data_IF_832339678891
#
_entry.id   IF_832339678891
#
_cell.length_a   1.000
_cell.length_b   1.000
_cell.length_c   1.000
_cell.angle_alpha   90.00
_cell.angle_beta   90.00
_cell.angle_gamma   90.00
#
_symmetry.space_group_name_H-M   'P 1'
#
loop_
_entity.id
_entity.type
_entity.pdbx_description
1 polymer ?
#
# COMPACT_ATOMS: atom_id res chain seq x y z
N UNK A 1 -6.78 -34.63 -30.36
CA UNK A 1 -5.91 -34.70 -29.83
C UNK A 1 -5.87 -33.52 -28.69
N UNK A 2 -6.80 -34.05 -27.72
CA UNK A 2 -6.66 -33.42 -26.42
C UNK A 2 -5.89 -32.87 -25.32
N UNK A 3 -4.86 -32.13 -24.79
CA UNK A 3 -3.83 -31.62 -24.06
C UNK A 3 -4.78 -31.56 -22.48
N UNK A 4 -4.30 -32.44 -21.39
CA UNK A 4 -4.92 -32.10 -20.04
C UNK A 4 -3.88 -31.52 -19.16
N UNK A 5 -3.87 -29.94 -19.58
CA UNK A 5 -2.91 -29.83 -18.42
C UNK A 5 -3.57 -28.37 -18.27
N UNK A 6 -4.33 -27.88 -17.18
CA UNK A 6 -4.61 -26.45 -16.32
C UNK A 6 -5.24 -26.89 -15.53
N UNK A 7 -5.51 -27.70 -14.67
CA UNK A 7 -6.59 -27.99 -13.62
C UNK A 7 -5.90 -28.07 -12.55
N UNK A 8 -5.38 -26.89 -11.92
CA UNK A 8 -4.93 -26.79 -10.03
C UNK A 8 -5.70 -26.18 -9.60
N UNK A 9 -6.63 -26.65 -8.68
CA UNK A 9 -7.19 -26.35 -7.56
C UNK A 9 -7.22 -25.65 -6.76
N UNK A 10 -8.59 -25.24 -6.73
CA UNK A 10 -9.00 -23.75 -5.52
C UNK A 10 -9.32 -24.80 -4.57
N UNK A 11 -8.20 -24.33 -3.25
CA UNK A 11 -8.68 -24.55 -2.58
C UNK A 11 -7.41 -24.01 -0.90
N UNK A 12 -7.75 -23.80 0.09
CA UNK A 12 -7.50 -22.97 1.02
C UNK A 12 -7.67 -21.61 1.30
N UNK A 13 -8.13 -20.70 2.51
CA UNK A 13 -7.67 -21.28 3.96
C UNK A 13 -8.45 -20.74 5.24
N UNK A 14 -9.29 -21.40 5.92
CA UNK A 14 -9.72 -21.40 6.91
C UNK A 14 -9.37 -21.14 8.55
N UNK A 15 -9.37 -20.21 8.69
CA UNK A 15 -9.26 -19.63 10.13
C UNK A 15 -8.14 -20.18 11.47
N UNK A 16 -7.64 -19.31 11.53
CA UNK A 16 -6.45 -19.11 13.09
C UNK A 16 -7.08 -18.74 14.04
N UNK A 17 -7.41 -19.16 15.14
CA UNK A 17 -6.83 -18.25 16.53
C UNK A 17 -7.65 -17.43 17.29
N UNK A 18 -7.94 -17.86 18.07
CA UNK A 18 -8.65 -16.97 19.96
C UNK A 18 -7.48 -17.08 20.78
N UNK A 19 -7.00 -15.41 20.48
CA UNK A 19 -6.18 -15.64 22.13
C UNK A 19 -6.61 -14.44 22.77
N UNK A 20 -6.61 -14.74 24.39
CA UNK A 20 -7.41 -14.25 25.46
C UNK A 20 -6.73 -13.17 25.82
N UNK A 21 -7.61 -11.79 26.49
CA UNK A 21 -6.88 -10.24 26.59
C UNK A 21 -7.07 -10.42 28.35
N UNK A 22 -5.60 -10.43 28.68
CA UNK A 22 -5.36 -10.15 30.10
C UNK A 22 -5.01 -8.50 30.10
N UNK A 23 -6.21 -7.64 30.85
CA UNK A 23 -5.77 -6.38 31.22
C UNK A 23 -4.78 -6.42 32.12
N UNK A 24 -3.42 -6.20 32.19
CA UNK A 24 -3.12 -5.84 33.47
C UNK A 24 -3.12 -3.89 33.26
N UNK A 25 -3.57 -4.00 34.30
CA UNK A 25 -3.97 -2.54 34.88
C UNK A 25 -2.83 -1.81 35.73
N UNK A 26 -1.99 -0.85 35.09
CA UNK A 26 -0.52 -0.70 36.09
C UNK A 26 -0.89 0.90 35.58
N UNK A 27 -1.18 1.70 36.65
CA UNK A 27 -0.74 3.35 36.49
C UNK A 27 0.69 4.18 36.46
N UNK A 28 0.84 4.74 35.50
CA UNK A 28 2.42 5.38 35.59
C UNK A 28 2.50 6.01 36.98
N UNK A 29 3.91 5.47 37.73
CA UNK A 29 4.71 6.02 38.80
C UNK A 29 5.96 7.17 38.16
N UNK A 30 5.78 8.32 37.93
CA UNK A 30 6.68 8.89 37.17
C UNK A 30 7.91 9.29 38.06
N UNK A 31 8.16 9.50 39.22
CA UNK A 31 9.26 9.91 39.72
C UNK A 31 8.57 9.73 41.50
N UNK A 32 9.95 9.31 42.17
CA UNK A 32 9.61 9.39 43.80
C UNK A 32 10.78 10.34 44.10
N UNK A 33 11.28 11.47 43.26
CA UNK A 33 12.43 12.29 43.40
C UNK A 33 12.15 14.07 43.85
N UNK A 34 12.32 14.29 44.95
CA UNK A 34 11.64 15.44 45.78
C UNK A 34 11.41 16.23 44.80
N UNK A 35 10.78 17.42 44.48
CA UNK A 35 9.97 18.30 43.94
C UNK A 35 11.48 19.50 43.37
N UNK A 36 12.37 20.17 44.28
CA UNK A 36 13.74 20.39 43.93
C UNK A 36 14.39 19.47 43.11
N UNK A 37 14.71 18.56 42.83
CA UNK A 37 15.54 17.76 42.16
C UNK A 37 14.86 18.51 40.51
N UNK A 38 13.47 18.77 40.33
CA UNK A 38 13.11 19.03 39.19
C UNK A 38 13.67 19.94 38.16
N UNK A 39 13.29 19.75 36.64
CA UNK A 39 13.88 20.74 36.04
C UNK A 39 12.99 21.89 36.10
N UNK A 40 12.99 23.16 35.76
CA UNK A 40 12.13 24.31 36.44
C UNK A 40 11.37 24.04 35.23
N UNK A 41 9.85 24.61 35.52
CA UNK A 41 8.57 24.34 34.58
C UNK A 41 8.47 25.19 33.12
N UNK A 42 9.17 26.61 33.80
CA UNK A 42 9.39 27.72 32.94
C UNK A 42 10.27 27.52 32.48
N UNK A 43 11.52 27.21 32.13
CA UNK A 43 12.54 26.89 31.63
C UNK A 43 12.61 25.49 30.41
N UNK A 44 11.88 24.41 30.54
CA UNK A 44 11.23 23.38 30.23
C UNK A 44 10.52 24.17 29.47
N UNK A 45 8.92 24.80 29.66
CA UNK A 45 8.76 25.42 28.83
C UNK A 45 8.82 26.40 27.92
N UNK A 46 10.02 27.07 27.90
CA UNK A 46 10.71 27.86 26.93
C UNK A 46 11.20 27.33 25.76
N UNK A 47 11.75 25.62 26.36
CA UNK A 47 12.80 25.13 25.18
C UNK A 47 12.00 24.30 24.38
N UNK A 48 10.85 23.86 24.89
CA UNK A 48 9.79 23.69 23.85
C UNK A 48 9.03 24.47 22.97
N UNK A 49 9.27 26.07 23.46
CA UNK A 49 8.38 27.08 22.65
C UNK A 49 9.36 27.09 21.22
N UNK A 50 10.99 27.11 21.62
CA UNK A 50 11.64 27.12 20.80
C UNK A 50 12.25 26.44 19.57
N UNK A 51 11.23 24.66 19.90
CA UNK A 51 11.17 23.91 19.32
C UNK A 51 9.82 23.74 18.60
N UNK A 52 9.06 25.08 18.63
CA UNK A 52 7.96 25.35 17.46
C UNK A 52 6.83 24.74 18.54
N UNK A 53 6.95 24.53 19.80
CA UNK A 53 5.64 23.99 20.58
C UNK A 53 4.93 25.09 21.05
N UNK A 54 3.76 24.92 21.16
CA UNK A 54 2.39 26.26 20.97
C UNK A 54 1.98 25.55 23.13
N UNK A 55 2.03 25.80 24.30
CA UNK A 55 2.04 24.88 25.24
C UNK A 55 0.74 26.22 25.86
N UNK A 56 -0.72 25.83 25.78
CA UNK A 56 -1.60 26.67 26.73
C UNK A 56 -1.71 26.18 28.21
N UNK A 57 -1.34 25.31 28.42
CA UNK A 57 -1.60 24.95 30.11
C UNK A 57 -0.57 23.77 30.53
N UNK A 58 0.13 23.93 31.63
CA UNK A 58 1.27 22.95 31.99
C UNK A 58 0.51 22.60 33.47
N UNK A 59 -0.12 20.67 33.69
CA UNK A 59 -0.80 20.96 35.04
C UNK A 59 0.23 19.82 35.18
N UNK A 60 0.54 19.62 36.60
CA UNK A 60 1.18 18.88 37.98
C UNK A 60 -0.17 17.63 38.33
N UNK A 61 0.12 16.42 37.95
CA UNK A 61 -1.33 15.85 38.23
C UNK A 61 -0.80 15.25 39.72
N UNK A 62 -1.77 14.22 40.54
CA UNK A 62 -1.82 14.17 41.63
C UNK A 62 -0.45 12.91 42.13
N UNK A 63 -0.21 12.28 41.03
CA UNK A 63 0.89 11.50 40.89
C UNK A 63 2.26 12.10 40.10
N UNK A 64 2.83 13.01 40.80
CA UNK A 64 4.15 13.98 40.21
C UNK A 64 4.12 13.81 38.65
N UNK A 65 3.63 13.34 37.72
CA UNK A 65 3.80 13.73 36.33
C UNK A 65 3.62 14.80 35.67
N UNK A 66 4.53 15.81 35.09
CA UNK A 66 4.01 16.60 34.22
C UNK A 66 3.12 16.18 32.80
N UNK A 67 1.82 16.70 33.04
CA UNK A 67 0.80 16.17 31.70
C UNK A 67 0.91 17.48 30.81
N UNK A 68 1.79 16.98 29.71
CA UNK A 68 1.75 18.32 28.33
C UNK A 68 0.26 18.02 27.41
N UNK A 69 -0.75 19.16 28.17
CA UNK A 69 -1.81 19.16 27.21
C UNK A 69 -1.80 19.88 26.55
N UNK A 70 -1.32 19.00 25.12
CA UNK A 70 -0.82 20.10 23.67
C UNK A 70 -2.66 20.14 23.11
N UNK A 71 -3.14 21.24 23.00
CA UNK A 71 -4.11 21.24 22.16
C UNK A 71 -3.19 21.74 20.99
N UNK A 72 -2.83 20.59 19.81
CA UNK A 72 -2.68 20.58 18.61
C UNK A 72 -3.99 21.41 17.67
N UNK A 73 -3.62 22.86 17.70
CA UNK A 73 -4.71 23.36 16.74
C UNK A 73 -5.36 22.00 15.67
N UNK A 74 -6.77 22.12 15.48
CA UNK A 74 -6.99 21.13 14.60
C UNK A 74 -6.10 20.98 12.90
N UNK A 75 -6.11 22.11 12.61
CA UNK A 75 -5.88 22.22 11.34
C UNK A 75 -4.45 21.32 11.32
N UNK A 76 -3.29 21.56 12.17
CA UNK A 76 -1.69 21.03 12.44
C UNK A 76 -2.38 19.40 12.33
N UNK A 77 -3.07 19.14 13.14
CA UNK A 77 -3.62 17.87 13.66
C UNK A 77 -4.57 17.13 12.32
N UNK A 78 -5.20 18.12 11.25
CA UNK A 78 -6.13 17.04 10.76
C UNK A 78 -4.83 17.18 9.29
N UNK A 79 -3.92 17.91 9.29
CA UNK A 79 -2.99 18.28 7.96
C UNK A 79 -1.88 16.73 8.01
N UNK A 80 -1.73 16.53 9.17
CA UNK A 80 -0.73 15.45 9.65
C UNK A 80 -1.42 13.84 9.23
N UNK A 81 -2.61 13.85 9.88
CA UNK A 81 -3.41 12.76 9.74
C UNK A 81 -4.59 12.27 8.25
N UNK A 82 -4.31 13.24 7.76
CA UNK A 82 -4.59 13.65 6.20
C UNK A 82 -3.52 12.90 5.47
N UNK A 83 -1.77 13.57 5.82
CA UNK A 83 -1.17 13.41 5.32
C UNK A 83 -0.43 11.67 5.43
N UNK A 84 -1.12 11.03 6.81
CA UNK A 84 -0.89 9.77 7.24
C UNK A 84 -2.36 8.58 6.30
N UNK A 85 -2.74 9.33 5.46
CA UNK A 85 -3.91 8.31 5.05
C UNK A 85 -3.57 7.95 3.58
N UNK A 86 -4.47 6.73 3.00
CA UNK A 86 -3.99 6.50 1.73
C UNK A 86 -5.47 7.00 1.27
N UNK A 87 -5.38 8.01 -0.02
CA UNK A 87 -6.23 8.58 -0.78
C UNK A 87 -7.51 7.99 -0.89
N UNK A 88 -8.91 8.14 -0.88
CA UNK A 88 -9.87 7.13 -1.15
C UNK A 88 -10.06 7.21 -2.66
N UNK A 89 -9.26 8.10 -3.33
CA UNK A 89 -9.15 7.70 -4.37
C UNK A 89 -8.08 6.92 -5.30
N UNK A 90 -7.47 6.73 -4.73
CA UNK A 90 -6.41 5.44 -4.65
C UNK A 90 -6.54 4.18 -4.28
N UNK A 91 -7.69 4.41 -3.63
CA UNK A 91 -8.64 3.17 -2.56
C UNK A 91 -9.01 2.32 -3.72
N UNK A 92 -10.14 3.47 -4.26
CA UNK A 92 -11.15 2.99 -4.95
C UNK A 92 -10.75 2.75 -6.62
N UNK A 93 -9.45 3.08 -6.98
CA UNK A 93 -8.71 2.62 -8.26
C UNK A 93 -7.94 1.29 -8.07
N UNK A 94 -7.87 1.13 -7.02
CA UNK A 94 -6.97 -0.38 -6.58
C UNK A 94 -7.86 -1.02 -6.94
N UNK A 95 -9.23 -1.16 -5.97
CA UNK A 95 -9.66 -2.35 -6.23
C UNK A 95 -11.37 -2.60 -6.96
N UNK A 96 -11.03 -1.47 -7.78
CA UNK A 96 -12.06 -1.16 -9.25
C UNK A 96 -10.82 -2.35 -9.89
N UNK A 97 -9.79 -2.15 -10.41
CA UNK A 97 -8.55 -2.58 -10.93
C UNK A 97 -8.72 -3.79 -10.94
N UNK A 98 -8.06 -4.39 -9.71
CA UNK A 98 -8.51 -5.63 -9.44
C UNK A 98 -9.45 -6.49 -9.74
N UNK A 99 -11.00 -5.86 -9.25
CA UNK A 99 -11.98 -6.68 -9.97
C UNK A 99 -12.31 -6.37 -11.56
N UNK A 100 -11.94 -5.65 -11.92
CA UNK A 100 -11.46 -5.23 -13.89
C UNK A 100 -10.68 -6.71 -14.31
N UNK A 101 -9.74 -6.81 -13.90
CA UNK A 101 -8.60 -7.86 -14.25
C UNK A 101 -9.21 -9.15 -13.72
N UNK A 102 -9.89 -9.48 -12.70
CA UNK A 102 -10.16 -10.91 -12.01
C UNK A 102 -11.43 -10.85 -12.67
N UNK A 103 -12.11 -10.24 -12.58
CA UNK A 103 -13.63 -10.21 -13.82
C UNK A 103 -12.85 -10.52 -15.12
N UNK A 104 -12.11 -9.81 -15.98
CA UNK A 104 -12.04 -10.92 -17.06
C UNK A 104 -11.46 -11.52 -17.41
N UNK A 105 -10.30 -12.08 -16.40
CA UNK A 105 -9.80 -13.57 -16.39
C UNK A 105 -10.94 -14.25 -16.07
N UNK A 106 -12.26 -14.46 -15.28
CA UNK A 106 -12.97 -15.20 -14.72
C UNK A 106 -13.97 -15.83 -15.66
N UNK A 107 -14.23 -14.46 -16.88
CA UNK A 107 -15.20 -14.31 -17.61
C UNK A 107 -15.05 -15.19 -18.90
N UNK A 108 -13.42 -14.52 -19.53
CA UNK A 108 -12.80 -14.99 -20.69
C UNK A 108 -13.84 -15.69 -21.43
N UNK A 109 -13.81 -17.30 -20.68
CA UNK A 109 -14.47 -18.33 -21.28
C UNK A 109 -15.68 -18.91 -22.37
N UNK A 110 -16.40 -17.90 -21.54
CA UNK A 110 -18.37 -17.94 -21.56
C UNK A 110 -18.44 -16.51 -22.11
N UNK A 111 -17.95 -15.31 -21.28
CA UNK A 111 -18.44 -13.88 -21.94
C UNK A 111 -17.42 -12.97 -22.37
N UNK A 112 -17.62 -12.97 -23.88
CA UNK A 112 -16.33 -12.23 -24.76
C UNK A 112 -16.25 -10.85 -24.25
N UNK A 113 -18.07 -10.65 -24.88
CA UNK A 113 -18.10 -9.24 -24.43
C UNK A 113 -18.02 -8.68 -22.99
N UNK A 114 -18.19 -9.37 -22.13
CA UNK A 114 -17.37 -8.84 -20.96
C UNK A 114 -16.35 -8.85 -20.19
N UNK A 115 -15.56 -9.73 -21.01
CA UNK A 115 -14.08 -9.96 -20.97
C UNK A 115 -13.52 -8.92 -21.78
N UNK A 116 -13.51 -7.87 -22.97
CA UNK A 116 -13.92 -6.76 -24.09
C UNK A 116 -13.77 -5.95 -22.92
N UNK A 117 -15.08 -5.41 -22.28
CA UNK A 117 -15.29 -4.55 -21.76
C UNK A 117 -14.06 -3.87 -20.49
N UNK A 118 -14.27 -5.35 -19.62
CA UNK A 118 -13.25 -5.00 -18.95
C UNK A 118 -12.29 -4.69 -18.97
N UNK A 119 -11.36 -5.41 -19.85
CA UNK A 119 -10.16 -4.88 -20.71
C UNK A 119 -10.33 -3.52 -20.64
N UNK A 120 -10.93 -2.83 -21.54
CA UNK A 120 -11.24 -1.66 -21.87
C UNK A 120 -11.26 -0.77 -20.38
N UNK A 121 -12.21 -1.22 -19.32
CA UNK A 121 -11.89 -0.53 -17.72
C UNK A 121 -10.73 -0.57 -17.29
N UNK A 122 -9.87 -1.79 -17.51
CA UNK A 122 -8.75 -1.61 -17.00
C UNK A 122 -7.26 -0.92 -17.17
N UNK A 123 -7.77 -0.82 -18.69
CA UNK A 123 -6.78 0.12 -19.29
C UNK A 123 -7.19 2.03 -18.87
N UNK A 124 -8.49 2.35 -19.07
CA UNK A 124 -8.82 3.60 -18.88
C UNK A 124 -8.47 3.45 -17.41
N UNK A 125 -8.69 2.98 -16.23
CA UNK A 125 -8.20 2.61 -15.00
C UNK A 125 -6.55 3.10 -14.97
N UNK A 126 -5.77 2.33 -15.33
CA UNK A 126 -4.56 2.42 -16.11
C UNK A 126 -4.37 4.04 -16.01
N UNK A 127 -4.82 4.23 -17.41
CA UNK A 127 -4.37 5.83 -17.84
C UNK A 127 -5.16 6.64 -16.79
N UNK A 128 -6.10 6.79 -16.19
CA UNK A 128 -6.55 7.73 -15.46
C UNK A 128 -5.28 7.79 -14.30
N UNK A 129 -4.80 6.82 -13.68
CA UNK A 129 -3.96 6.51 -12.44
C UNK A 129 -2.76 6.93 -12.73
N UNK A 130 -2.11 7.06 -14.27
CA UNK A 130 -1.35 7.72 -15.13
C UNK A 130 -1.29 9.20 -14.93
N UNK A 131 -2.69 9.69 -15.14
CA UNK A 131 -2.72 11.11 -15.36
C UNK A 131 -2.90 11.61 -13.35
N UNK A 132 -3.56 11.00 -12.77
CA UNK A 132 -3.62 11.15 -11.63
C UNK A 132 -2.20 11.41 -10.54
N UNK A 133 -1.40 11.02 -10.98
CA UNK A 133 -0.13 10.99 -10.83
C UNK A 133 0.36 12.97 -10.64
N UNK A 134 -0.24 13.47 -11.47
CA UNK A 134 0.31 14.88 -11.44
C UNK A 134 -0.45 15.43 -10.77
N UNK A 135 -1.70 15.18 -10.26
CA UNK A 135 -2.21 15.88 -8.91
C UNK A 135 -2.67 15.70 -8.23
N UNK A 136 -1.72 14.54 -8.02
CA UNK A 136 -1.48 13.65 -6.27
C UNK A 136 -0.75 14.70 -5.67
N UNK A 137 -1.13 14.06 -3.91
CA UNK A 137 0.22 14.46 -3.10
C UNK A 137 1.18 14.91 -3.27
N UNK A 138 2.29 15.16 -2.58
CA UNK A 138 3.64 15.03 -3.22
C UNK A 138 4.43 13.23 -3.09
N UNK A 139 3.72 12.57 -1.85
CA UNK A 139 4.21 11.48 -1.68
C UNK A 139 3.46 10.12 -2.73
N UNK A 140 2.77 11.17 -3.53
CA UNK A 140 1.57 9.97 -4.82
C UNK A 140 1.46 10.76 -5.85
N UNK A 141 2.99 11.41 -6.05
CA UNK A 141 3.73 12.01 -7.88
C UNK A 141 4.10 10.73 -8.39
N UNK A 142 4.71 11.00 -9.68
CA UNK A 142 5.30 10.67 -10.35
C UNK A 142 6.85 10.60 -9.79
N UNK A 143 7.18 11.50 -9.35
CA UNK A 143 8.49 11.79 -8.92
C UNK A 143 9.19 10.87 -7.63
N UNK A 144 7.96 10.43 -6.29
CA UNK A 144 8.48 9.71 -5.34
C UNK A 144 8.58 7.73 -6.24
N UNK A 145 8.35 7.70 -7.54
CA UNK A 145 8.13 6.32 -8.05
C UNK A 145 9.49 6.37 -8.67
N UNK A 146 10.21 6.72 -9.21
CA UNK A 146 11.33 6.20 -9.93
C UNK A 146 12.41 5.87 -8.99
N UNK A 147 12.73 4.66 -8.67
CA UNK A 147 13.93 4.14 -7.96
C UNK A 147 15.19 3.96 -9.43
N UNK A 148 16.35 4.40 -9.15
CA UNK A 148 17.59 3.80 -9.68
C UNK A 148 17.63 2.49 -9.62
N UNK A 149 18.06 1.80 -10.93
CA UNK A 149 17.97 0.16 -11.17
C UNK A 149 19.06 -0.25 -9.48
N UNK A 150 20.18 0.45 -9.73
CA UNK A 150 21.06 0.21 -8.42
C UNK A 150 20.45 0.28 -6.65
N UNK A 151 19.34 1.34 -6.42
CA UNK A 151 18.50 1.37 -5.44
C UNK A 151 17.70 0.33 -5.20
N UNK A 152 17.39 -0.44 -6.44
CA UNK A 152 16.45 -1.48 -6.03
C UNK A 152 16.99 -2.74 -5.88
N UNK A 153 18.61 -3.09 -6.63
CA UNK A 153 19.22 -4.18 -6.43
C UNK A 153 19.94 -4.20 -4.54
N UNK A 154 20.39 -3.28 -4.55
CA UNK A 154 20.94 -2.76 -2.83
C UNK A 154 19.72 -2.96 -2.15
N UNK A 155 18.52 -2.53 -2.12
CA UNK A 155 17.49 -2.69 -1.47
C UNK A 155 17.22 -4.29 -1.41
N UNK A 156 17.01 -5.06 -2.26
CA UNK A 156 17.00 -6.68 -2.78
C UNK A 156 17.67 -7.40 -1.88
N UNK A 157 19.41 -6.66 -1.99
CA UNK A 157 20.37 -7.36 -1.22
C UNK A 157 20.10 -7.02 0.15
N UNK A 158 19.58 -5.77 0.58
CA UNK A 158 19.56 -5.72 2.25
C UNK A 158 18.08 -6.22 2.59
N UNK A 159 17.16 -6.72 1.53
CA UNK A 159 16.10 -7.81 1.76
C UNK A 159 16.18 -9.12 2.24
N UNK A 160 17.09 -9.49 1.31
CA UNK A 160 17.76 -11.22 1.78
C UNK A 160 18.51 -11.11 2.47
N UNK A 161 19.26 -9.95 3.03
CA UNK A 161 19.91 -10.25 4.52
C UNK A 161 19.38 -9.71 5.76
N UNK A 162 17.84 -9.67 5.48
CA UNK A 162 17.23 -9.09 6.65
C UNK A 162 17.51 -7.57 7.39
N UNK A 163 17.86 -6.69 6.56
CA UNK A 163 18.53 -5.56 6.76
C UNK A 163 17.85 -4.03 6.20
N UNK A 164 16.80 -4.73 5.50
CA UNK A 164 15.99 -3.94 4.77
C UNK A 164 15.08 -2.50 5.94
N UNK A 165 15.42 -1.95 5.77
CA UNK A 165 14.34 -0.78 7.01
C UNK A 165 13.03 -1.36 6.06
N UNK A 166 11.98 -0.32 7.46
CA UNK A 166 10.50 -0.24 6.88
C UNK A 166 10.52 1.08 7.21
N UNK A 167 11.16 1.60 5.45
CA UNK A 167 10.81 3.23 5.25
C UNK A 167 9.25 3.24 5.04
N UNK A 168 8.36 4.64 5.13
CA UNK A 168 7.57 5.48 5.52
C UNK A 168 6.84 5.63 3.84
N UNK A 169 8.02 5.52 3.17
CA UNK A 169 7.87 5.43 1.55
C UNK A 169 8.00 4.13 0.70
N UNK A 170 7.41 4.35 -0.89
CA UNK A 170 7.10 3.21 -1.60
C UNK A 170 8.66 2.44 -1.34
N UNK A 171 8.59 1.24 -1.39
CA UNK A 171 9.51 -0.19 -1.35
C UNK A 171 9.95 -0.15 -2.58
N UNK A 172 11.47 -0.13 -3.01
CA UNK A 172 11.86 0.11 -4.42
C UNK A 172 11.75 -1.09 -5.40
N UNK A 173 11.73 -1.81 -4.99
CA UNK A 173 11.23 -3.56 -5.24
C UNK A 173 9.49 -2.91 -5.49
N UNK A 174 8.79 -2.68 -4.45
CA UNK A 174 7.28 -2.47 -4.84
C UNK A 174 7.49 -1.61 -6.15
N UNK A 175 7.49 -0.55 -5.72
CA UNK A 175 7.59 0.62 -7.10
C UNK A 175 7.89 0.00 -8.68
N UNK A 176 8.67 -1.01 -8.23
CA UNK A 176 9.26 -1.24 -10.01
C UNK A 176 7.87 -2.29 -10.29
N UNK A 177 7.67 -3.25 -9.32
CA UNK A 177 6.42 -4.10 -9.82
C UNK A 177 5.50 -3.57 -10.06
N UNK A 178 4.76 -2.08 -9.32
CA UNK A 178 3.27 -1.89 -10.00
C UNK A 178 3.71 -1.35 -11.63
N UNK A 179 5.09 -0.54 -11.70
CA UNK A 179 5.37 -0.03 -12.85
C UNK A 179 5.14 -1.14 -14.13
N UNK A 180 5.77 -2.36 -13.46
CA UNK A 180 5.85 -3.54 -14.16
C UNK A 180 4.34 -4.22 -14.59
N UNK A 181 3.37 -3.78 -13.60
CA UNK A 181 2.09 -4.63 -14.25
C UNK A 181 1.27 -3.32 -14.57
N UNK A 182 1.44 -1.99 -14.33
CA UNK A 182 0.90 -0.99 -15.48
C UNK A 182 1.37 -1.14 -16.85
N UNK A 183 2.37 -1.64 -16.79
CA UNK A 183 2.81 -1.67 -18.53
C UNK A 183 2.19 -2.84 -19.31
N UNK A 184 2.72 -4.03 -18.36
CA UNK A 184 1.77 -5.18 -18.92
C UNK A 184 0.25 -5.36 -18.92
N UNK A 185 -0.94 -4.68 -17.84
CA UNK A 185 -2.24 -4.17 -18.22
C UNK A 185 -2.28 -3.76 -19.84
N UNK A 186 -1.57 -2.75 -19.93
CA UNK A 186 -1.29 -1.65 -21.39
C UNK A 186 -0.76 -2.77 -22.43
N UNK A 187 -0.21 -3.68 -22.13
CA UNK A 187 0.03 -4.65 -23.24
C UNK A 187 -0.68 -5.51 -23.86
N UNK A 188 -1.42 -6.30 -22.64
CA UNK A 188 -2.57 -7.05 -22.71
C UNK A 188 -3.90 -6.31 -23.05
N UNK A 189 -4.07 -5.17 -22.87
CA UNK A 189 -5.52 -4.27 -23.43
C UNK A 189 -5.39 -4.20 -25.24
N UNK A 190 -3.74 -3.92 -25.11
CA UNK A 190 -3.40 -3.08 -26.83
C UNK A 190 -3.43 -4.61 -27.54
N UNK A 191 -2.94 -5.41 -26.85
CA UNK A 191 -3.15 -6.99 -27.86
C UNK A 191 -4.62 -7.57 -28.03
N UNK A 192 -5.19 -7.58 -26.37
CA UNK A 192 -6.28 -7.80 -26.95
C UNK A 192 -7.91 -7.30 -28.22
N UNK A 193 -7.57 -5.35 -27.96
CA UNK A 193 -8.13 -4.65 -28.79
C UNK A 193 -7.40 -5.43 -29.98
N UNK A 194 -6.04 -5.59 -30.22
CA UNK A 194 -6.15 -5.97 -31.77
C UNK A 194 -6.32 -7.14 -32.09
N UNK A 195 -6.88 -8.57 -31.57
CA UNK A 195 -7.97 -9.27 -31.65
C UNK A 195 -9.26 -8.82 -32.04
N UNK A 196 -9.82 -7.60 -31.82
CA UNK A 196 -11.24 -7.15 -32.15
C UNK A 196 -11.05 -6.65 -33.57
N UNK A 197 -9.79 -6.06 -34.29
CA UNK A 197 -9.81 -5.75 -35.47
C UNK A 197 -9.92 -6.97 -36.51
N UNK A 198 -10.38 -6.31 -37.98
CA UNK A 198 -10.46 -7.08 -38.84
C UNK A 198 -8.75 -7.32 -39.53
N UNK A 199 -7.94 -6.74 -39.10
CA UNK A 199 -6.55 -6.97 -39.54
C UNK A 199 -5.92 -8.45 -38.72
N UNK A 200 -6.30 -8.33 -37.59
CA UNK A 200 -5.96 -9.47 -36.75
C UNK A 200 -6.70 -10.56 -36.40
N UNK A 201 -8.21 -10.85 -37.08
CA UNK A 201 -8.96 -11.86 -37.24
C UNK A 201 -8.52 -13.26 -37.45
N UNK A 202 -8.82 -13.98 -35.65
CA UNK A 202 -8.11 -15.61 -36.35
C UNK A 202 -6.79 -15.63 -36.02
N UNK A 203 -5.88 -14.23 -35.89
CA UNK A 203 -4.53 -14.70 -35.53
C UNK A 203 -3.55 -15.33 -34.45
N UNK A 204 -3.41 -16.80 -34.35
CA UNK A 204 -3.12 -17.39 -33.67
C UNK A 204 -1.76 -16.85 -32.59
N UNK A 205 -0.86 -16.18 -33.50
CA UNK A 205 0.11 -16.18 -32.41
C UNK A 205 -0.22 -14.65 -31.80
N UNK A 206 -1.16 -13.66 -31.98
CA UNK A 206 -1.43 -12.80 -31.36
C UNK A 206 -2.06 -13.12 -30.11
N UNK A 207 -3.32 -14.57 -30.41
CA UNK A 207 -4.07 -14.76 -29.20
C UNK A 207 -3.22 -15.72 -28.23
N UNK A 208 -2.14 -16.27 -28.83
CA UNK A 208 -1.02 -17.13 -28.14
C UNK A 208 -0.24 -15.86 -26.88
N UNK A 209 0.30 -14.43 -28.01
CA UNK A 209 0.66 -13.79 -27.28
C UNK A 209 -0.15 -12.86 -26.11
N UNK A 210 -1.12 -12.55 -26.29
CA UNK A 210 -2.15 -12.28 -25.13
C UNK A 210 -2.69 -12.95 -23.82
N UNK A 211 -2.62 -14.65 -24.18
CA UNK A 211 -2.16 -15.30 -23.04
C UNK A 211 -0.80 -15.42 -22.59
N UNK A 212 -0.05 -15.27 -23.55
CA UNK A 212 0.96 -15.22 -22.54
C UNK A 212 1.06 -13.75 -21.66
N UNK A 213 1.23 -13.23 -21.95
CA UNK A 213 1.40 -11.33 -21.04
C UNK A 213 0.12 -11.63 -20.46
N UNK A 214 -0.90 -12.09 -20.28
CA UNK A 214 -1.92 -12.75 -19.11
C UNK A 214 -1.21 -13.53 -17.91
N UNK A 215 -0.76 -14.49 -18.92
CA UNK A 215 0.34 -15.39 -17.64
C UNK A 215 1.34 -14.99 -17.07
N UNK A 216 2.14 -13.89 -17.24
CA UNK A 216 3.13 -13.22 -16.78
C UNK A 216 2.41 -12.25 -16.25
N UNK A 217 1.00 -11.43 -16.44
CA UNK A 217 0.38 -10.62 -15.28
C UNK A 217 0.14 -11.29 -13.91
N UNK A 218 -0.35 -12.86 -14.02
CA UNK A 218 -0.41 -13.66 -12.95
C UNK A 218 0.76 -13.90 -11.97
N UNK A 219 2.04 -13.92 -12.88
CA UNK A 219 3.38 -13.77 -11.62
C UNK A 219 3.54 -12.84 -11.16
N UNK A 220 3.66 -11.17 -11.86
CA UNK A 220 3.68 -10.14 -11.51
C UNK A 220 2.27 -9.98 -9.84
N UNK A 221 1.27 -10.13 -10.08
CA UNK A 221 0.30 -10.36 -9.21
C UNK A 221 1.18 -11.70 -7.99
N UNK A 222 1.47 -12.44 -8.31
CA UNK A 222 2.02 -13.40 -7.23
C UNK A 222 2.62 -12.79 -6.51
N UNK A 223 4.06 -11.78 -7.19
CA UNK A 223 5.12 -11.18 -6.42
C UNK A 223 4.70 -9.93 -5.48
N UNK A 224 3.20 -9.45 -6.20
CA UNK A 224 2.64 -8.18 -5.29
C UNK A 224 2.42 -8.99 -4.12
N UNK A 225 1.43 -9.55 -4.30
CA UNK A 225 0.94 -10.29 -2.89
C UNK A 225 1.76 -11.18 -2.04
N UNK A 226 2.89 -11.55 -2.60
CA UNK A 226 4.76 -11.80 -1.61
C UNK A 226 4.80 -11.09 -1.13
N UNK A 227 4.61 -9.66 -1.65
CA UNK A 227 5.63 -8.59 -0.87
C UNK A 227 4.92 -7.99 -0.04
N UNK A 228 3.37 -7.96 -0.17
CA UNK A 228 2.26 -7.30 1.07
C UNK A 228 2.44 -8.88 2.15
N UNK A 229 2.71 -9.79 1.66
CA UNK A 229 2.86 -11.23 3.19
C UNK A 229 4.34 -10.62 3.69
N UNK A 230 5.30 -10.71 3.18
CA UNK A 230 6.34 -10.30 3.69
C UNK A 230 6.27 -8.50 4.61
N UNK A 231 6.02 -7.50 3.95
CA UNK A 231 5.49 -6.32 4.15
C UNK A 231 4.80 -6.50 5.58
N UNK A 232 3.80 -7.18 5.83
CA UNK A 232 2.49 -7.67 7.02
C UNK A 232 3.33 -8.00 7.74
N UNK A 233 4.33 -9.65 7.49
CA UNK A 233 5.22 -10.11 8.53
C UNK A 233 6.08 -9.35 9.21
N UNK A 234 6.87 -8.65 8.59
CA UNK A 234 8.04 -7.41 9.22
C UNK A 234 7.72 -6.31 9.45
N UNK A 235 6.30 -5.93 9.33
CA UNK A 235 5.43 -4.83 10.17
C UNK A 235 4.65 -5.52 11.32
N UNK A 236 4.20 -6.76 11.56
CA UNK A 236 3.71 -7.32 12.73
C UNK A 236 2.13 -6.79 12.40
N UNK A 237 1.58 -6.35 11.59
CA UNK A 237 0.83 -6.05 11.11
C UNK A 237 0.14 -6.51 9.53
N UNK A 238 -1.48 -6.18 9.21
CA UNK A 238 -1.82 -6.35 8.32
C UNK A 238 -1.99 -5.39 7.19
N UNK A 239 -0.62 -4.84 5.88
CA UNK A 239 -0.82 -3.66 5.40
C UNK A 239 -2.33 -4.06 4.05
N UNK A 240 -2.46 -4.79 3.90
CA UNK A 240 -3.86 -4.70 2.97
C UNK A 240 -5.14 -4.31 3.83
N UNK A 241 -5.03 -4.01 5.12
CA UNK A 241 -6.10 -3.08 6.19
C UNK A 241 -6.11 -2.02 5.59
N UNK A 242 -4.66 -0.89 5.17
CA UNK A 242 -4.92 0.38 4.58
C UNK A 242 -5.26 0.46 3.50
N UNK A 243 -5.28 -0.23 2.90
CA UNK A 243 -6.51 -0.41 1.40
C UNK A 243 -8.30 -0.55 1.50
N UNK A 244 -8.22 -0.85 3.10
CA UNK A 244 -9.97 -0.64 3.41
C UNK A 244 -10.25 0.60 4.15
N UNK A 245 -9.86 1.17 5.35
CA UNK A 245 -9.69 1.86 6.07
C UNK A 245 -9.14 3.34 5.71
N UNK A 246 -7.95 3.30 5.10
CA UNK A 246 -7.18 3.90 4.37
C UNK A 246 -6.11 4.46 5.55
N UNK A 247 -5.88 3.88 6.83
CA UNK A 247 -4.48 4.42 7.53
C UNK A 247 -3.56 3.51 7.29
N UNK A 248 -2.21 4.23 7.56
CA UNK A 248 -0.96 3.28 7.47
C UNK A 248 -0.97 3.15 8.58
N UNK A 249 -0.03 1.76 8.36
CA UNK A 249 0.59 1.36 9.61
C UNK A 249 1.64 1.99 9.97
N UNK A 250 1.64 2.76 11.44
CA UNK A 250 2.82 3.25 12.38
C UNK A 250 4.34 2.62 12.13
N UNK A 251 4.97 2.71 11.98
CA UNK A 251 6.44 2.42 11.39
C UNK A 251 7.09 3.04 12.81
#
# INVERSE_FOLDING_TARGET
>A
MSHPALFLSRAAVAAFGALSLSTAFAGPQCTNQPQSAWIDAGKFQMELKAQGYEINKFKITSGQCGERQNRQTGNAMSATADAERVPLAIRLFHWALAAAFIGAWALEADWRAAHEWLGYAAAALVVWRLAYAWRAPADWRWRALPHSPRKVLRHAAQLARGRAELAAGYNPIAAWNVLAMFAMLLAIAASGWALTTDRYWGDQTLQALHAALVNLMGWLVGFHLLGVTVGSLRARGFLPRSMLDGRRLPH
#
